data_IF_625058621208
#
_entry.id   IF_625058621208
#
_cell.length_a   1.000
_cell.length_b   1.000
_cell.length_c   1.000
_cell.angle_alpha   90.00
_cell.angle_beta   90.00
_cell.angle_gamma   90.00
#
_symmetry.space_group_name_H-M   'P 1'
#
loop_
_entity.id
_entity.type
_entity.pdbx_description
1 polymer ?
#
# COMPACT_ATOMS: atom_id res chain seq x y z
N UNK A 1 -17.34 -5.32 -19.45
CA UNK A 1 -17.14 -3.41 -18.87
C UNK A 1 -15.82 -2.90 -18.93
N UNK A 2 -15.28 -2.17 -19.52
CA UNK A 2 -13.87 -2.19 -19.07
C UNK A 2 -13.83 -0.76 -17.88
N UNK A 3 -12.83 -1.22 -17.08
CA UNK A 3 -12.63 0.30 -15.76
C UNK A 3 -11.89 0.99 -16.75
N UNK A 4 -12.21 2.34 -16.40
CA UNK A 4 -11.44 3.52 -16.59
C UNK A 4 -10.11 3.69 -16.05
N UNK A 5 -9.38 3.71 -17.17
CA UNK A 5 -7.79 4.12 -17.11
C UNK A 5 -7.59 4.90 -15.49
N UNK A 6 -6.94 4.99 -14.61
CA UNK A 6 -7.00 5.66 -13.47
C UNK A 6 -6.02 5.74 -12.55
N UNK A 7 -5.55 6.61 -12.06
CA UNK A 7 -4.27 6.73 -10.70
C UNK A 7 -5.53 6.37 -9.66
N UNK A 8 -4.97 5.42 -8.62
CA UNK A 8 -6.15 5.71 -7.07
C UNK A 8 -5.46 5.75 -6.39
N UNK A 9 -3.96 5.80 -6.65
CA UNK A 9 -3.82 6.22 -5.10
C UNK A 9 -2.09 6.46 -5.24
N UNK A 10 -1.64 7.03 -4.92
CA UNK A 10 0.17 7.80 -4.53
C UNK A 10 0.43 8.50 -3.11
N UNK A 11 1.90 7.98 -2.87
CA UNK A 11 2.78 8.19 -2.15
C UNK A 11 2.74 9.68 -1.90
N UNK A 12 2.86 10.61 -2.70
CA UNK A 12 3.10 12.01 -2.90
C UNK A 12 1.55 12.57 -1.84
N UNK A 13 0.43 12.00 -2.17
CA UNK A 13 -0.72 12.73 -1.41
C UNK A 13 -0.93 13.16 0.03
N UNK A 14 0.22 12.21 0.41
CA UNK A 14 0.30 11.69 2.08
C UNK A 14 1.59 12.06 2.87
N UNK A 15 2.14 12.83 1.73
CA UNK A 15 3.81 13.19 2.36
C UNK A 15 3.78 14.07 3.05
N UNK A 16 3.23 15.59 2.91
CA UNK A 16 3.42 16.33 3.73
C UNK A 16 3.20 16.06 5.11
N UNK A 17 1.60 14.99 5.78
CA UNK A 17 1.21 14.25 6.81
C UNK A 17 2.42 13.85 7.49
N UNK A 18 2.86 13.08 6.55
CA UNK A 18 4.11 11.89 6.83
C UNK A 18 5.24 12.33 7.44
N UNK A 19 6.05 13.91 6.96
CA UNK A 19 6.90 14.86 7.00
C UNK A 19 6.65 15.25 8.46
N UNK A 20 5.38 16.07 8.93
CA UNK A 20 5.06 16.29 10.06
C UNK A 20 4.72 15.38 10.99
N UNK A 21 4.65 14.26 11.09
CA UNK A 21 4.86 13.59 12.36
C UNK A 21 6.31 12.95 12.36
N UNK A 22 7.07 12.75 11.20
CA UNK A 22 8.15 12.02 11.41
C UNK A 22 8.90 13.44 11.71
N UNK A 23 8.90 14.45 11.60
CA UNK A 23 9.46 15.39 12.48
C UNK A 23 9.71 15.56 13.65
N UNK A 24 8.08 15.94 14.05
CA UNK A 24 7.66 15.68 15.07
C UNK A 24 8.18 14.37 16.25
N UNK A 25 7.52 13.32 15.76
CA UNK A 25 8.47 12.38 16.35
C UNK A 25 10.08 12.05 16.42
N UNK A 26 10.79 12.81 15.82
CA UNK A 26 12.04 12.20 15.77
C UNK A 26 12.97 13.71 16.22
N UNK A 27 12.02 14.81 16.47
CA UNK A 27 12.35 16.03 17.09
C UNK A 27 13.66 16.76 16.39
N UNK A 28 13.10 16.82 14.86
CA UNK A 28 14.10 16.93 13.81
C UNK A 28 13.33 18.37 13.38
N UNK A 29 14.24 19.54 12.72
CA UNK A 29 14.17 20.42 11.62
C UNK A 29 13.96 20.03 10.52
N UNK A 30 13.42 20.14 9.90
CA UNK A 30 13.33 19.73 8.10
C UNK A 30 14.83 20.40 7.27
N UNK A 31 15.97 21.40 7.93
CA UNK A 31 17.06 21.40 7.21
C UNK A 31 17.99 20.12 7.43
N UNK A 32 17.09 19.43 8.76
CA UNK A 32 18.33 18.26 9.32
C UNK A 32 18.36 16.92 8.53
N UNK A 33 17.20 16.91 7.41
CA UNK A 33 16.54 15.66 7.06
C UNK A 33 18.01 15.21 5.97
N UNK A 34 18.01 14.05 5.97
CA UNK A 34 19.39 13.87 4.85
C UNK A 34 18.18 12.44 4.06
N UNK A 35 18.64 11.84 2.76
CA UNK A 35 17.96 11.17 2.03
C UNK A 35 17.68 10.11 2.02
N UNK A 36 17.88 9.29 3.52
CA UNK A 36 17.53 8.68 4.00
C UNK A 36 16.51 8.91 4.89
N UNK A 37 16.19 9.64 5.58
CA UNK A 37 15.58 10.18 6.48
C UNK A 37 13.77 10.58 5.41
N UNK A 38 14.45 10.98 4.06
CA UNK A 38 13.08 11.12 3.20
C UNK A 38 13.07 9.93 2.53
N UNK A 39 13.73 9.15 2.07
CA UNK A 39 13.10 7.31 2.05
C UNK A 39 12.33 7.07 3.14
N UNK A 40 12.55 7.34 4.48
CA UNK A 40 11.74 7.05 5.39
C UNK A 40 10.58 7.30 5.75
N UNK A 41 10.32 9.03 5.22
CA UNK A 41 9.41 9.99 5.20
C UNK A 41 8.07 8.97 4.08
N UNK A 42 8.80 8.85 2.92
CA UNK A 42 7.97 8.23 1.95
C UNK A 42 7.31 6.96 2.22
N UNK A 43 8.34 5.87 2.84
CA UNK A 43 8.05 4.69 3.27
C UNK A 43 6.53 4.85 4.32
N UNK A 44 6.90 5.74 5.26
CA UNK A 44 5.75 6.47 5.89
C UNK A 44 3.98 6.54 5.42
N UNK A 45 4.45 7.72 4.39
CA UNK A 45 3.32 7.94 3.53
C UNK A 45 2.65 6.75 2.81
N UNK A 46 3.82 6.15 2.51
CA UNK A 46 2.56 4.86 1.12
C UNK A 46 2.63 3.73 1.82
N UNK A 47 3.19 3.32 3.51
CA UNK A 47 2.70 2.06 3.49
C UNK A 47 1.39 0.99 3.50
N UNK A 48 0.33 1.48 3.74
CA UNK A 48 -1.06 1.18 3.19
C UNK A 48 -1.05 0.89 2.00
N UNK A 49 -0.41 1.71 0.88
CA UNK A 49 0.15 1.11 -0.10
C UNK A 49 0.27 0.34 -0.73
N UNK A 50 1.62 0.21 0.18
CA UNK A 50 2.62 -1.03 -0.18
C UNK A 50 1.87 -2.53 0.10
N UNK A 51 1.19 -2.46 1.56
CA UNK A 51 0.50 -3.59 2.33
C UNK A 51 -0.60 -4.10 0.87
N UNK A 52 -1.25 -2.83 0.29
CA UNK A 52 -2.26 -3.55 -0.53
C UNK A 52 -1.20 -4.32 -1.86
N UNK A 53 -0.51 -3.48 -2.19
CA UNK A 53 0.72 -4.16 -3.39
C UNK A 53 0.92 -5.50 -2.75
N UNK A 54 1.63 -5.50 -1.82
CA UNK A 54 1.57 -6.92 -1.65
C UNK A 54 0.98 -7.85 -1.47
N UNK A 55 -0.56 -7.33 -0.97
CA UNK A 55 -1.81 -8.09 -1.04
C UNK A 55 -2.10 -8.51 -2.88
N UNK A 56 -2.24 -7.45 -3.65
CA UNK A 56 -1.89 -7.36 -5.16
C UNK A 56 -1.11 -8.73 -5.68
N UNK A 57 0.17 -8.76 -5.04
CA UNK A 57 1.36 -9.85 -5.68
C UNK A 57 1.35 -10.72 -5.33
N UNK A 58 0.83 -11.22 -4.02
CA UNK A 58 1.01 -12.26 -3.27
C UNK A 58 -0.05 -13.30 -4.23
N UNK A 59 -1.56 -12.64 -4.78
CA UNK A 59 -2.82 -13.26 -5.08
C UNK A 59 -2.49 -13.22 -6.76
N UNK A 60 -1.29 -13.16 -7.03
CA UNK A 60 -1.00 -13.21 -9.09
C UNK A 60 -1.96 -11.84 -9.00
N UNK A 61 -2.29 -10.71 -8.90
CA UNK A 61 -3.67 -9.63 -9.41
C UNK A 61 -2.82 -8.30 -9.58
N UNK A 62 -1.43 -8.31 -9.20
CA UNK A 62 -0.54 -7.30 -9.67
C UNK A 62 0.01 -7.29 -11.11
N UNK A 63 -0.38 -6.67 -12.25
CA UNK A 63 0.56 -6.58 -13.64
C UNK A 63 1.49 -6.19 -13.52
N UNK A 64 2.80 -7.10 -14.03
CA UNK A 64 3.77 -6.97 -14.70
C UNK A 64 4.20 -5.90 -15.27
N UNK A 65 4.45 -4.51 -15.47
CA UNK A 65 4.69 -3.86 -16.55
C UNK A 65 6.33 -3.87 -17.24
N UNK A 66 7.04 -5.12 -16.49
CA UNK A 66 8.60 -5.23 -17.38
C UNK A 66 8.58 -6.73 -16.90
N UNK A 67 8.91 -7.62 -17.85
CA UNK A 67 9.57 -8.69 -17.35
C UNK A 67 10.77 -8.33 -16.17
N UNK A 68 11.56 -7.26 -16.28
CA UNK A 68 12.20 -7.37 -14.99
C UNK A 68 11.92 -7.45 -13.54
N UNK A 69 10.72 -7.24 -13.45
CA UNK A 69 10.18 -6.77 -12.39
C UNK A 69 9.51 -8.49 -11.23
N UNK A 70 9.89 -9.81 -12.48
CA UNK A 70 9.41 -10.82 -12.13
C UNK A 70 10.33 -11.27 -10.69
N UNK A 71 11.93 -10.60 -10.96
CA UNK A 71 12.97 -10.85 -9.54
C UNK A 71 12.34 -9.91 -8.48
N UNK A 72 11.70 -9.07 -8.62
CA UNK A 72 11.00 -8.78 -7.44
C UNK A 72 9.99 -8.80 -6.67
N UNK A 73 9.07 -9.27 -7.35
CA UNK A 73 7.73 -10.23 -7.44
C UNK A 73 7.98 -11.21 -6.24
N UNK A 74 9.13 -12.31 -6.79
CA UNK A 74 9.55 -13.60 -6.42
C UNK A 74 10.31 -12.68 -5.17
N UNK A 75 10.69 -11.74 -5.30
CA UNK A 75 11.46 -11.64 -3.81
C UNK A 75 10.39 -11.10 -2.18
N UNK A 76 9.04 -10.30 -2.87
CA UNK A 76 7.87 -9.70 -1.94
C UNK A 76 7.32 -11.33 -1.44
N UNK A 77 7.03 -11.87 -2.53
CA UNK A 77 6.44 -13.61 -2.16
C UNK A 77 7.41 -14.47 -1.03
N UNK A 78 8.34 -14.34 -1.65
CA UNK A 78 9.49 -14.85 -0.72
C UNK A 78 9.74 -13.75 0.80
N UNK A 79 9.13 -12.74 0.82
CA UNK A 79 9.18 -11.91 1.72
C UNK A 79 10.68 -11.74 2.57
N UNK A 80 11.54 -11.26 1.58
CA UNK A 80 12.94 -10.64 1.63
C UNK A 80 13.00 -9.02 0.94
N UNK A 81 11.57 -8.72 0.55
CA UNK A 81 11.44 -7.15 0.04
C UNK A 81 9.72 -6.94 0.30
N UNK A 82 10.03 -5.31 1.00
CA UNK A 82 8.64 -5.09 1.36
C UNK A 82 8.26 -4.51 -0.23
N UNK A 83 6.56 -5.03 0.14
CA UNK A 83 5.67 -4.10 -0.87
C UNK A 83 6.05 -2.84 -1.27
N UNK A 84 5.93 -1.99 -0.35
CA UNK A 84 6.38 -0.49 -0.07
C UNK A 84 7.58 0.43 -0.96
N UNK A 85 8.59 -0.52 -0.84
CA UNK A 85 9.64 -0.64 -1.37
C UNK A 85 9.84 -0.64 -2.62
N UNK A 86 9.01 -1.78 -3.19
CA UNK A 86 8.59 -2.18 -4.89
C UNK A 86 7.77 -0.67 -5.19
N UNK A 87 6.91 -0.49 -4.43
CA UNK A 87 6.06 0.56 -4.89
C UNK A 87 6.98 1.70 -5.53
N UNK A 88 7.56 2.26 -4.38
CA UNK A 88 8.60 3.35 -4.41
C UNK A 88 9.84 3.49 -5.44
N UNK A 89 10.16 2.07 -5.85
CA UNK A 89 11.13 2.05 -6.69
C UNK A 89 11.14 1.55 -8.30
N UNK A 90 10.21 0.98 -8.31
CA UNK A 90 9.22 0.82 -9.10
C UNK A 90 8.09 1.29 -9.96
N UNK A 91 7.52 2.13 -9.30
CA UNK A 91 5.84 2.79 -9.49
C UNK A 91 6.24 3.95 -9.43
N UNK A 92 7.75 4.39 -8.89
CA UNK A 92 7.31 6.10 -8.85
C UNK A 92 6.15 6.19 -7.65
N UNK A 93 5.58 5.15 -7.04
CA UNK A 93 5.08 5.74 -5.57
C UNK A 93 3.34 5.73 -6.22
N UNK A 94 3.19 5.42 -6.98
CA UNK A 94 2.13 5.19 -7.88
C UNK A 94 1.16 4.03 -7.98
N UNK A 95 -0.27 3.86 -7.93
CA UNK A 95 -0.96 2.37 -7.56
C UNK A 95 -2.17 3.08 -8.43
N UNK A 96 -2.18 2.41 -9.62
CA UNK A 96 -2.99 2.83 -11.05
C UNK A 96 -4.29 1.59 -11.23
N UNK A 97 -5.59 1.95 -11.86
CA UNK A 97 -5.71 0.34 -12.69
C UNK A 97 -5.15 -0.21 -13.22
N UNK A 98 -4.34 0.46 -14.22
CA UNK A 98 -3.82 -0.67 -15.12
C UNK A 98 -2.71 -1.41 -14.34
N UNK A 99 -2.69 -0.91 -12.99
CA UNK A 99 -1.57 -1.68 -12.18
C UNK A 99 -2.36 -3.18 -11.64
N UNK A 100 -3.85 -3.12 -12.31
CA UNK A 100 -4.38 -4.28 -11.57
C UNK A 100 -5.06 -5.39 -12.55
N UNK A 101 -4.72 -6.82 -12.42
CA UNK A 101 -5.28 -7.80 -13.42
C UNK A 101 -6.14 -7.97 -13.43
N UNK A 102 -6.92 -7.93 -15.18
CA UNK A 102 -8.34 -7.39 -14.60
C UNK A 102 -9.70 -8.38 -14.44
N UNK A 103 -8.89 -9.69 -13.71
CA UNK A 103 -9.84 -10.27 -13.04
C UNK A 103 -10.29 -9.56 -11.35
N UNK A 104 -9.61 -8.56 -11.12
CA UNK A 104 -9.09 -7.83 -9.47
C UNK A 104 -9.76 -6.20 -9.92
N UNK A 105 -10.06 -6.25 -11.33
CA UNK A 105 -9.97 -4.58 -11.41
C UNK A 105 -11.28 -4.24 -10.56
N UNK A 106 -12.43 -4.76 -10.55
CA UNK A 106 -13.70 -4.52 -10.53
C UNK A 106 -13.44 -4.49 -9.00
N UNK A 107 -13.28 -5.47 -8.08
CA UNK A 107 -12.74 -5.53 -6.48
C UNK A 107 -12.03 -4.61 -6.24
N UNK A 108 -10.62 -4.44 -7.08
CA UNK A 108 -10.22 -3.30 -6.29
C UNK A 108 -11.07 -1.69 -6.17
N UNK A 109 -11.63 -1.66 -7.44
CA UNK A 109 -11.78 -0.48 -7.94
C UNK A 109 -13.20 0.34 -7.02
N UNK A 110 -14.05 -0.67 -6.16
CA UNK A 110 -15.15 -0.90 -5.66
C UNK A 110 -14.31 -0.53 -3.90
N UNK A 111 -13.56 -1.34 -3.69
CA UNK A 111 -13.16 -1.54 -2.29
C UNK A 111 -11.93 -0.61 -1.92
N UNK A 112 -10.89 -0.23 -2.75
CA UNK A 112 -9.98 0.51 -2.44
C UNK A 112 -10.41 1.91 -2.57
N UNK A 113 -11.91 2.56 -3.26
CA UNK A 113 -11.64 3.77 -3.08
C UNK A 113 -12.65 3.59 -2.03
N UNK A 114 -13.69 2.96 -1.37
CA UNK A 114 -14.76 3.11 -0.15
C UNK A 114 -14.13 2.69 1.17
N UNK A 115 -13.80 1.34 0.67
CA UNK A 115 -13.29 0.64 2.37
C UNK A 115 -11.87 0.64 3.02
N UNK A 116 -11.17 0.81 1.88
CA UNK A 116 -9.60 -0.05 2.23
C UNK A 116 -8.91 1.14 3.31
N UNK A 117 -8.90 2.27 3.09
CA UNK A 117 -8.39 3.11 4.21
C UNK A 117 -9.09 3.17 5.47
N UNK A 118 -10.10 2.85 5.18
CA UNK A 118 -10.97 3.05 6.75
C UNK A 118 -10.67 1.67 7.22
N UNK A 119 -10.09 0.44 6.83
CA UNK A 119 -9.92 -0.95 7.25
C UNK A 119 -8.40 -0.40 7.76
N UNK A 120 -7.79 0.02 6.93
CA UNK A 120 -6.01 0.25 7.46
C UNK A 120 -6.13 0.95 8.61
N UNK A 121 -6.83 2.32 8.68
CA UNK A 121 -6.53 3.01 9.65
C UNK A 121 -7.13 2.56 11.25
N UNK A 122 -8.39 1.55 10.95
CA UNK A 122 -8.57 1.08 12.11
C UNK A 122 -7.72 -0.12 12.47
N UNK A 123 -7.19 -0.96 11.97
CA UNK A 123 -6.45 -2.10 12.06
C UNK A 123 -4.84 -1.39 12.44
N UNK A 124 -4.30 -0.14 12.82
CA UNK A 124 -3.11 0.78 12.78
C UNK A 124 -3.46 1.07 13.99
N UNK A 125 -4.68 1.53 14.35
CA UNK A 125 -4.74 2.44 15.74
C UNK A 125 -5.32 0.96 16.55
N UNK A 126 -6.44 0.24 16.45
CA UNK A 126 -6.61 -0.80 17.15
C UNK A 126 -6.13 -1.97 17.68
N UNK A 127 -5.34 -2.89 16.53
CA UNK A 127 -4.15 -3.81 16.55
C UNK A 127 -3.01 -3.21 16.84
N UNK A 128 -2.52 -2.20 15.93
CA UNK A 128 -0.90 -2.29 16.24
C UNK A 128 -0.45 -0.86 17.25
N UNK A 129 -1.43 -0.15 17.50
CA UNK A 129 -1.72 0.87 18.54
C UNK A 129 -0.40 1.97 17.98
N UNK A 130 -0.89 2.01 17.02
CA UNK A 130 -0.08 3.03 15.99
C UNK A 130 -1.11 4.00 15.09
N UNK A 131 -0.90 4.58 14.47
CA UNK A 131 -1.46 6.32 13.96
C UNK A 131 -0.80 5.99 12.29
N UNK A 132 -1.79 6.03 11.15
CA UNK A 132 -1.69 5.73 9.69
C UNK A 132 -0.20 7.24 10.18
N UNK A 133 0.51 6.68 8.70
CA UNK A 133 1.18 7.83 8.47
C UNK A 133 2.71 7.94 9.15
N UNK A 134 2.71 6.82 10.52
CA UNK A 134 3.95 7.51 11.67
C UNK A 134 4.44 5.98 11.76
N UNK A 135 4.33 5.36 10.71
CA UNK A 135 5.32 3.66 11.09
C UNK A 135 5.40 3.19 9.85
N UNK A 136 6.51 2.39 9.35
CA UNK A 136 6.77 1.38 8.58
C UNK A 136 6.58 0.16 8.88
N UNK A 137 5.05 -0.19 8.39
CA UNK A 137 4.80 -1.98 8.53
C UNK A 137 5.71 -2.70 8.39
N UNK A 138 6.05 -4.29 8.74
CA UNK A 138 6.87 -5.06 8.85
C UNK A 138 6.06 -6.38 8.41
N UNK A 139 6.65 -7.45 8.14
CA UNK A 139 5.88 -7.95 7.11
C UNK A 139 5.25 -9.08 8.09
N UNK A 140 5.39 -9.00 9.78
CA UNK A 140 4.39 -9.38 10.75
C UNK A 140 3.30 -8.94 10.76
N UNK A 141 3.65 -7.46 10.75
CA UNK A 141 2.15 -6.74 10.60
C UNK A 141 1.66 -6.57 9.38
N UNK A 142 2.10 -7.34 7.88
CA UNK A 142 1.07 -7.35 6.72
C UNK A 142 0.34 -8.60 7.08
N UNK A 143 1.44 -9.46 7.66
CA UNK A 143 0.10 -11.16 8.08
C UNK A 143 -0.83 -11.01 8.99
N UNK A 144 -1.10 -9.75 9.99
CA UNK A 144 -1.81 -9.28 11.05
C UNK A 144 -2.97 -8.62 10.03
N UNK A 145 -2.66 -7.82 9.19
CA UNK A 145 -3.73 -7.30 8.47
C UNK A 145 -4.32 -7.67 6.93
N UNK A 146 -3.65 -8.90 6.37
CA UNK A 146 -4.19 -9.33 5.01
C UNK A 146 -5.09 -10.02 4.72
N UNK A 147 -5.60 -11.03 6.47
CA UNK A 147 -6.79 -11.40 6.40
C UNK A 147 -7.79 -10.41 6.36
N UNK A 148 -7.97 -9.24 6.62
CA UNK A 148 -8.37 -7.74 6.59
C UNK A 148 -8.95 -8.13 5.00
N UNK A 149 -7.99 -8.14 4.05
CA UNK A 149 -8.35 -7.53 2.59
C UNK A 149 -8.98 -9.12 2.32
N UNK A 150 -8.59 -10.44 2.58
CA UNK A 150 -8.91 -11.39 2.36
C UNK A 150 -10.29 -11.58 2.66
N UNK A 151 -11.13 -10.92 4.13
CA UNK A 151 -12.07 -11.19 4.05
C UNK A 151 -13.03 -9.77 2.67
N UNK A 152 -12.42 -9.29 2.83
CA UNK A 152 -12.96 -7.76 1.73
C UNK A 152 -13.19 -8.55 0.37
N UNK A 153 -12.36 -9.25 0.03
CA UNK A 153 -12.65 -9.68 -1.44
C UNK A 153 -13.37 -11.24 -1.26
N UNK A 154 -13.58 -11.67 -0.24
CA UNK A 154 -14.42 -12.76 -0.12
C UNK A 154 -15.88 -12.07 -0.12
N UNK A 155 -16.49 -11.75 0.69
CA UNK A 155 -17.59 -10.66 0.59
C UNK A 155 -17.84 -9.99 -0.90
N UNK A 156 -17.15 -9.58 -1.10
CA UNK A 156 -17.37 -8.68 -2.66
C UNK A 156 -18.02 -10.03 -3.78
N UNK A 157 -16.83 -11.58 -3.75
CA UNK A 157 -17.33 -12.20 -4.64
C UNK A 157 -18.56 -13.03 -3.90
N UNK A 158 -18.83 -12.88 -2.89
CA UNK A 158 -20.46 -13.24 -2.59
C UNK A 158 -21.46 -12.46 -2.68
N UNK A 159 -20.99 -11.13 -3.13
CA UNK A 159 -21.91 -10.19 -3.66
C UNK A 159 -22.03 -9.07 -2.86
N UNK A 160 -21.70 -8.73 -1.90
CA UNK A 160 -20.80 -7.23 -1.47
C UNK A 160 -20.44 -6.57 -2.11
N UNK A 161 -21.11 -5.12 -2.00
CA UNK A 161 -20.67 -3.73 -2.68
C UNK A 161 -19.79 -3.02 -1.43
N UNK A 162 -19.13 -2.52 -2.01
CA UNK A 162 -18.56 -0.87 -0.47
C UNK A 162 -18.80 0.60 -0.77
N UNK A 163 -19.67 0.25 -1.76
CA UNK A 163 -20.35 2.16 -2.13
C UNK A 163 -21.17 2.09 -2.36
#
# INVERSE_FOLDING_TARGET
MTVENRLLDKADWYFENALTNYLHGYQLQKEELTQNNYREIYRWAANHIGFFVTWLIQHDAKEMMSPDEETVFQSIKNEQTLGVDYLLDWCDGKLGTMDITKDFQAFVNDYYEHQYMDDYSEFVVNDLYDLPLEFLGSWEDYHLFAPVIDQAYAHYVAGKRFH
#
